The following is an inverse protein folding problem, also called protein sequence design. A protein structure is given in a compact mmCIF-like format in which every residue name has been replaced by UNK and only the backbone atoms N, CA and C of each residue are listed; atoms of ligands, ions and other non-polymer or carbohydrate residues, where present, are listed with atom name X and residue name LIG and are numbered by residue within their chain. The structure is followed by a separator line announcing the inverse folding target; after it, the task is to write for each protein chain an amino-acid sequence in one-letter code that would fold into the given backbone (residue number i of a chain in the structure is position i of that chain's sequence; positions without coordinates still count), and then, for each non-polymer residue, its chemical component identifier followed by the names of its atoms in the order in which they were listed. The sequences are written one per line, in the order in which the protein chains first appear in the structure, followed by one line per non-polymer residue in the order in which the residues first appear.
data_IF_712572425300
#
_entry.id   IF_712572425300
#
_cell.length_a   1.000
_cell.length_b   1.000
_cell.length_c   1.000
_cell.angle_alpha   90.00
_cell.angle_beta   90.00
_cell.angle_gamma   90.00
#
_symmetry.space_group_name_H-M   'P 1'
#
loop_
_entity.id
_entity.type
_entity.pdbx_description
1 polymer ?
#
# COMPACT_ATOMS: atom_id res chain seq x y z
N UNK A 1 -18.82 2.86 -4.41
CA UNK A 1 -18.99 1.77 -3.24
C UNK A 1 -20.11 2.02 -3.21
N UNK A 2 -21.18 0.71 -2.45
CA UNK A 2 -22.00 0.87 -1.59
C UNK A 2 -21.72 1.31 -0.59
N UNK A 3 -22.00 2.26 0.47
CA UNK A 3 -22.26 2.73 1.42
C UNK A 3 -22.24 1.79 2.78
N UNK A 4 -23.35 0.92 2.79
CA UNK A 4 -23.41 0.17 3.60
C UNK A 4 -22.58 -1.48 4.04
N UNK A 5 -21.35 -1.61 3.03
CA UNK A 5 -20.33 -2.40 2.61
C UNK A 5 -19.36 -1.78 3.33
N UNK A 6 -19.24 -0.55 3.17
CA UNK A 6 -18.15 0.38 3.59
C UNK A 6 -18.33 0.61 4.82
N UNK A 7 -19.23 0.72 5.82
CA UNK A 7 -19.65 0.63 6.81
C UNK A 7 -19.37 -0.63 7.64
N UNK A 8 -19.61 -1.36 6.76
CA UNK A 8 -19.66 -3.12 7.80
C UNK A 8 -18.30 -3.19 7.82
N UNK A 9 -17.15 -3.18 6.28
CA UNK A 9 -15.66 -3.22 6.63
C UNK A 9 -14.84 -2.56 7.72
N UNK A 10 -15.26 -1.05 7.62
CA UNK A 10 -14.93 -0.18 8.81
C UNK A 10 -15.30 -0.19 10.58
N UNK A 11 -16.22 -1.30 10.15
CA UNK A 11 -16.93 -1.76 11.85
C UNK A 11 -16.54 -3.16 12.25
N UNK A 12 -15.81 -3.77 11.03
CA UNK A 12 -15.05 -4.92 11.35
C UNK A 12 -13.89 -4.63 11.52
N UNK A 13 -13.36 -3.80 11.31
CA UNK A 13 -11.90 -3.32 11.57
C UNK A 13 -11.52 -2.60 12.75
N UNK A 14 -12.47 -1.92 12.85
CA UNK A 14 -12.34 -1.47 14.76
C UNK A 14 -12.79 -2.25 15.59
N UNK A 15 -13.46 -3.24 15.48
CA UNK A 15 -13.93 -4.93 16.14
C UNK A 15 -12.42 -5.47 16.41
N UNK A 16 -11.61 -5.68 15.28
CA UNK A 16 -10.77 -6.47 15.25
C UNK A 16 -9.27 -5.69 16.17
N UNK A 17 -9.46 -4.30 16.03
CA UNK A 17 -8.70 -3.47 16.62
C UNK A 17 -7.47 -2.70 15.99
N UNK A 18 -6.61 -4.23 15.65
CA UNK A 18 -4.94 -3.74 14.60
C UNK A 18 -5.41 -4.57 13.53
N UNK A 19 -4.74 -3.50 12.16
CA UNK A 19 -4.99 -3.59 10.85
C UNK A 19 -3.47 -3.06 10.76
N UNK A 20 -2.93 -3.78 9.24
CA UNK A 20 -1.65 -3.28 8.51
C UNK A 20 -2.45 -2.76 7.29
N UNK A 21 -1.45 -2.15 6.93
CA UNK A 21 -1.92 -1.16 5.44
C UNK A 21 -1.42 -1.52 4.44
N UNK A 22 -1.65 -1.74 3.20
CA UNK A 22 -1.15 -2.20 1.92
C UNK A 22 -1.38 -0.74 0.79
N UNK A 23 -0.68 -0.48 0.43
CA UNK A 23 -0.88 1.03 -0.61
C UNK A 23 0.03 0.34 -2.02
N UNK A 24 -0.64 1.01 -3.23
CA UNK A 24 -0.34 0.54 -4.28
C UNK A 24 -0.85 1.37 -5.06
N UNK A 25 -0.07 1.73 -6.70
CA UNK A 25 -0.05 2.80 -7.32
C UNK A 25 -0.29 2.62 -9.17
N UNK A 26 -1.43 2.55 -9.53
CA UNK A 26 -1.23 2.14 -11.01
C UNK A 26 -2.38 3.30 -11.62
N UNK A 27 -1.47 3.22 -13.21
CA UNK A 27 -1.99 4.48 -13.91
C UNK A 27 -3.95 3.39 -15.00
N UNK A 28 -4.48 4.55 -14.60
CA UNK A 28 -5.64 3.89 -15.21
C UNK A 28 -5.91 4.39 -17.08
N UNK A 29 -7.16 4.28 -17.49
CA UNK A 29 -6.91 4.08 -18.99
C UNK A 29 -6.63 5.71 -19.43
N UNK A 30 -6.83 6.61 -18.59
CA UNK A 30 -6.51 7.78 -18.72
C UNK A 30 -4.97 8.22 -18.61
N UNK A 31 -4.37 7.60 -17.97
CA UNK A 31 -2.92 7.60 -17.56
C UNK A 31 -2.96 8.90 -16.73
N UNK A 32 -3.93 8.40 -15.96
CA UNK A 32 -4.10 9.29 -14.23
C UNK A 32 -3.58 8.16 -13.92
N UNK A 33 -2.63 8.61 -12.42
CA UNK A 33 -2.27 7.80 -11.25
C UNK A 33 -3.63 7.55 -10.59
N UNK A 34 -4.13 6.32 -9.96
CA UNK A 34 -4.49 5.57 -9.12
C UNK A 34 -4.36 5.27 -7.86
N UNK A 35 -4.15 5.87 -6.46
CA UNK A 35 -3.56 5.34 -5.51
C UNK A 35 -4.73 3.87 -5.05
N UNK A 36 -4.49 2.91 -4.37
CA UNK A 36 -5.37 1.76 -4.01
C UNK A 36 -4.68 2.30 -2.27
N UNK A 37 -5.70 1.54 -1.59
CA UNK A 37 -5.66 1.50 -0.31
C UNK A 37 -6.73 0.89 -0.08
N UNK A 38 -5.59 -0.68 1.05
CA UNK A 38 -6.12 -1.72 1.03
C UNK A 38 -5.78 -2.47 2.85
N UNK A 39 -7.19 -2.63 3.50
CA UNK A 39 -6.25 -2.55 4.83
C UNK A 39 -6.72 -4.19 5.24
N UNK A 40 -5.53 -4.82 5.89
CA UNK A 40 -5.50 -6.23 6.36
C UNK A 40 -5.88 -6.70 7.69
N UNK A 41 -6.92 -7.18 8.11
CA UNK A 41 -7.16 -7.15 9.64
C UNK A 41 -7.54 -8.71 10.00
N UNK A 42 -7.41 -9.19 11.37
CA UNK A 42 -7.72 -10.43 11.62
C UNK A 42 -9.31 -10.90 12.60
N UNK A 43 -10.05 -11.27 12.04
CA UNK A 43 -11.06 -11.55 12.31
C UNK A 43 -10.88 -12.87 13.10
N UNK A 44 -11.32 -13.64 14.33
CA UNK A 44 -11.46 -14.97 15.19
C UNK A 44 -11.25 -15.93 14.14
N UNK A 45 -11.93 -16.01 12.97
CA UNK A 45 -12.42 -17.05 12.39
C UNK A 45 -10.81 -16.70 11.04
N UNK A 46 -10.17 -15.48 10.38
CA UNK A 46 -9.96 -15.66 9.09
C UNK A 46 -9.12 -14.32 9.50
N UNK A 47 -7.80 -14.46 8.56
CA UNK A 47 -7.80 -13.08 7.79
C UNK A 47 -8.18 -12.76 6.87
N UNK A 48 -8.72 -11.00 6.83
CA UNK A 48 -9.06 -10.39 5.60
C UNK A 48 -8.38 -9.09 5.45
N UNK A 49 -8.39 -8.89 3.69
CA UNK A 49 -7.96 -7.94 3.14
C UNK A 49 -8.86 -7.37 2.21
N UNK A 50 -8.92 -5.73 2.68
CA UNK A 50 -10.37 -5.46 1.60
C UNK A 50 -9.96 -4.40 1.06
N UNK A 51 -9.90 -3.74 -0.26
CA UNK A 51 -10.01 -3.22 -0.75
C UNK A 51 -10.81 -1.50 -0.06
N UNK A 52 -10.52 -0.66 0.37
CA UNK A 52 -11.34 0.06 0.98
C UNK A 52 -11.11 2.03 0.24
N UNK A 53 -10.34 1.92 -0.60
CA UNK A 53 -10.05 3.56 -1.75
C UNK A 53 -9.74 3.28 -2.46
N UNK A 54 -10.40 3.88 -3.56
CA UNK A 54 -9.55 4.25 -4.98
C UNK A 54 -9.48 5.78 -5.05
N UNK A 55 -8.07 6.06 -5.30
CA UNK A 55 -8.40 7.38 -5.70
C UNK A 55 -7.35 8.32 -6.46
N UNK A 56 -7.56 9.20 -7.27
CA UNK A 56 -6.69 10.07 -8.10
C UNK A 56 -5.66 10.67 -7.66
N UNK A 57 -4.16 10.83 -7.64
CA UNK A 57 -3.57 11.29 -7.41
C UNK A 57 -2.18 12.14 -7.82
N UNK A 58 -1.33 13.30 -7.94
CA UNK A 58 -1.08 14.01 -9.12
C UNK A 58 0.65 14.15 -8.84
N UNK A 59 0.67 13.84 -7.01
CA UNK A 59 1.95 13.96 -6.63
C UNK A 59 2.67 12.53 -5.74
N UNK A 60 3.32 12.53 -6.38
CA UNK A 60 4.35 11.12 -6.06
C UNK A 60 5.15 11.33 -4.64
N UNK A 61 5.14 12.36 -3.82
CA UNK A 61 5.91 12.65 -2.58
C UNK A 61 5.57 11.80 -1.83
N UNK A 62 6.58 10.80 -0.54
CA UNK A 62 5.71 9.98 0.38
C UNK A 62 4.86 11.46 1.56
N UNK A 63 5.43 12.30 1.38
CA UNK A 63 4.54 13.05 2.55
C UNK A 63 2.86 13.14 1.57
N UNK A 64 3.09 13.10 0.58
CA UNK A 64 1.48 13.61 -0.08
C UNK A 64 0.87 12.51 0.06
N UNK A 65 1.71 11.24 -0.18
CA UNK A 65 0.86 9.76 -0.24
C UNK A 65 0.37 9.53 1.25
N UNK A 66 1.61 9.98 2.41
CA UNK A 66 0.94 10.13 3.29
C UNK A 66 -0.05 10.53 4.15
N UNK A 67 -0.54 12.13 3.73
CA UNK A 67 -1.86 12.89 3.30
C UNK A 67 -2.95 12.37 3.05
N UNK A 68 -2.81 11.62 1.64
CA UNK A 68 -3.72 10.68 1.38
C UNK A 68 -4.17 9.35 2.36
N UNK A 69 -3.53 8.78 2.84
CA UNK A 69 -3.75 8.06 3.77
C UNK A 69 -4.61 8.60 5.19
N UNK A 70 -3.58 9.05 5.77
CA UNK A 70 -3.68 10.14 7.16
C UNK A 70 -5.63 10.41 6.83
N UNK A 71 -5.54 11.65 5.65
CA UNK A 71 -6.96 11.78 5.56
C UNK A 71 -8.12 10.84 5.26
N UNK A 72 -7.62 9.67 4.64
CA UNK A 72 -8.50 8.35 4.72
C UNK A 72 -9.23 7.90 5.97
N UNK A 73 -7.76 7.96 6.71
CA UNK A 73 -8.26 6.99 8.02
C UNK A 73 -9.06 8.01 9.18
N UNK A 74 -8.92 9.34 9.16
CA UNK A 74 -9.39 10.40 9.25
C UNK A 74 -11.02 10.49 8.99
N UNK A 75 -11.05 10.32 7.91
CA UNK A 75 -12.93 9.96 7.54
C UNK A 75 -13.42 8.88 7.84
N UNK A 76 -12.79 7.45 8.13
CA UNK A 76 -13.77 6.50 8.44
C UNK A 76 -12.96 6.13 10.04
N UNK A 77 -12.99 7.71 10.88
CA UNK A 77 -12.16 7.27 12.28
C UNK A 77 -11.78 5.85 12.87
N UNK A 78 -10.40 5.60 11.71
CA UNK A 78 -9.64 4.55 12.20
C UNK A 78 -8.23 5.22 12.72
N UNK A 79 -7.67 4.45 13.67
CA UNK A 79 -6.31 5.36 14.66
C UNK A 79 -5.19 4.82 13.74
N UNK A 80 -4.62 5.67 13.49
CA UNK A 80 -3.23 5.51 13.15
C UNK A 80 -2.09 4.29 14.01
N UNK A 81 -2.30 4.69 15.02
CA UNK A 81 -1.89 3.99 16.63
C UNK A 81 -2.13 2.12 16.66
N UNK A 82 -2.99 2.21 15.97
CA UNK A 82 -3.66 0.52 16.02
C UNK A 82 -3.19 0.30 14.69
N UNK A 83 -2.01 0.56 14.06
CA UNK A 83 -1.59 -0.15 12.80
C UNK A 83 -0.24 -1.19 13.22
N UNK A 84 -0.08 -1.96 12.64
CA UNK A 84 0.93 -3.25 13.04
C UNK A 84 2.02 -3.43 11.62
N UNK A 85 1.11 -3.04 10.84
CA UNK A 85 1.91 -3.60 9.60
C UNK A 85 1.72 -2.12 8.18
N UNK A 86 2.95 -2.22 7.31
CA UNK A 86 2.63 -1.30 6.36
C UNK A 86 3.49 -1.61 5.12
N UNK A 87 2.77 -1.95 4.48
CA UNK A 87 3.36 -2.64 2.54
C UNK A 87 2.95 -1.81 1.83
N UNK A 88 4.45 -1.37 0.94
CA UNK A 88 4.02 -0.56 -0.59
C UNK A 88 5.40 -1.23 -1.45
N UNK A 89 5.59 -0.87 -2.38
CA UNK A 89 6.17 -1.09 -3.35
C UNK A 89 7.64 -0.38 -3.10
N UNK A 90 8.95 -0.76 -3.64
CA UNK A 90 10.39 -0.19 -3.19
C UNK A 90 10.12 0.82 -3.55
N UNK A 91 9.78 1.50 -4.50
CA UNK A 91 10.29 2.64 -4.82
C UNK A 91 10.36 4.29 -3.96
N UNK A 92 11.51 4.66 -4.25
CA UNK A 92 11.77 5.81 -3.43
C UNK A 92 11.13 6.71 -2.42
N UNK A 93 9.90 7.43 -2.77
CA UNK A 93 8.55 7.72 -1.77
C UNK A 93 7.95 6.99 -1.20
N UNK A 94 8.26 5.68 -1.37
CA UNK A 94 7.55 4.63 -0.72
C UNK A 94 8.31 3.90 0.89
N UNK A 95 9.32 3.42 -0.24
CA UNK A 95 10.08 2.83 0.58
C UNK A 95 11.38 3.40 1.57
N UNK A 96 11.57 4.88 0.85
CA UNK A 96 12.35 5.46 1.61
C UNK A 96 12.66 6.23 3.20
N UNK A 97 13.73 5.57 3.67
CA UNK A 97 13.79 5.50 5.35
C UNK A 97 13.38 6.86 5.87
N UNK A 98 13.96 8.14 5.06
CA UNK A 98 13.75 9.77 5.25
C UNK A 98 11.87 10.21 4.85
N UNK A 99 12.26 10.16 3.56
CA UNK A 99 10.91 11.19 3.02
C UNK A 99 9.92 10.31 2.26
N UNK A 100 10.23 9.25 2.50
CA UNK A 100 9.45 7.82 1.86
C UNK A 100 7.73 7.81 2.60
N UNK A 101 6.81 7.18 1.87
CA UNK A 101 5.58 6.92 2.81
C UNK A 101 6.07 6.53 4.40
N UNK A 102 7.04 5.14 4.37
CA UNK A 102 7.28 4.42 5.60
C UNK A 102 7.95 4.88 6.48
N UNK A 103 8.59 6.07 6.16
CA UNK A 103 9.06 7.27 7.60
C UNK A 103 7.81 7.79 8.24
N UNK A 104 7.10 8.15 7.38
CA UNK A 104 6.01 9.18 7.74
C UNK A 104 4.91 8.61 8.76
N UNK A 105 4.57 7.12 8.29
CA UNK A 105 3.84 6.06 9.05
C UNK A 105 4.48 6.04 10.27
N UNK A 106 5.96 5.29 10.58
CA UNK A 106 6.41 5.63 11.61
C UNK A 106 6.82 6.26 12.43
N UNK A 107 6.76 7.90 12.20
CA UNK A 107 7.06 8.40 13.25
C UNK A 107 5.56 9.31 13.48
N UNK A 108 4.34 8.29 13.36
CA UNK A 108 2.98 8.36 13.76
C UNK A 108 2.77 7.30 14.45
N UNK A 109 3.71 5.79 14.43
CA UNK A 109 3.43 4.94 14.93
C UNK A 109 4.58 3.72 14.83
N UNK A 110 5.36 4.15 15.84
CA UNK A 110 6.96 3.33 15.67
C UNK A 110 6.31 1.72 15.70
N UNK A 111 5.71 1.46 15.82
CA UNK A 111 4.68 -0.09 15.69
C UNK A 111 4.35 -0.96 14.65
N UNK A 112 4.17 -0.02 13.78
CA UNK A 112 4.01 -0.12 12.24
C UNK A 112 5.07 -0.67 11.54
N UNK A 113 5.29 -1.95 11.88
CA UNK A 113 6.64 -2.83 11.00
C UNK A 113 6.38 -2.36 9.27
N UNK A 114 7.50 -1.82 8.83
CA UNK A 114 7.33 -2.31 7.08
C UNK A 114 7.50 -3.23 6.53
N UNK A 115 7.10 -3.76 5.52
CA UNK A 115 7.49 -4.60 4.70
C UNK A 115 7.02 -4.26 3.84
N UNK A 116 8.32 -4.75 2.43
CA UNK A 116 8.63 -4.40 1.57
C UNK A 116 7.43 -5.44 0.56
N UNK A 117 6.50 -4.86 -0.91
CA UNK A 117 6.30 -6.15 -1.77
C UNK A 117 7.15 -6.88 -2.38
N UNK A 118 6.70 -8.28 -1.62
CA UNK A 118 7.05 -9.61 -2.12
C UNK A 118 7.08 -9.32 -3.76
N UNK A 119 6.06 -9.37 -4.09
CA UNK A 119 5.50 -9.37 -5.10
C UNK A 119 6.84 -8.41 -6.28
N UNK A 120 6.80 -7.35 -6.30
CA UNK A 120 8.07 -6.32 -6.54
C UNK A 120 9.14 -7.18 -6.13
N UNK A 121 9.61 -7.08 -4.99
CA UNK A 121 11.03 -7.77 -5.12
C UNK A 121 11.26 -9.51 -6.00
N UNK A 122 10.12 -10.08 -5.92
CA UNK A 122 10.14 -10.88 -6.70
C UNK A 122 10.75 -10.84 -8.29
N UNK A 123 9.77 -9.83 -8.97
CA UNK A 123 9.96 -9.14 -10.18
C UNK A 123 11.86 -8.81 -10.20
N UNK A 124 12.06 -7.81 -9.39
CA UNK A 124 13.57 -7.48 -9.21
C UNK A 124 14.49 -9.09 -9.52
N UNK A 125 14.79 -9.71 -8.64
CA UNK A 125 15.36 -10.60 -8.71
C UNK A 125 15.25 -11.21 -9.52
N UNK A 126 13.81 -11.78 -10.37
CA UNK A 126 13.72 -11.99 -12.31
C UNK A 126 14.79 -11.07 -13.34
N UNK A 127 14.63 -10.21 -13.26
CA UNK A 127 15.05 -8.88 -13.83
C UNK A 127 16.32 -9.06 -14.00
N UNK A 128 17.14 -9.00 -12.57
CA UNK A 128 19.01 -9.14 -12.35
C UNK A 128 19.17 -10.47 -12.83
N UNK A 129 18.40 -11.59 -12.55
CA UNK A 129 19.32 -12.73 -13.00
C UNK A 129 19.31 -13.29 -14.63
N UNK A 130 18.59 -12.08 -15.21
CA UNK A 130 18.96 -12.29 -16.79
C UNK A 130 19.58 -11.12 -17.61
N UNK A 131 19.92 -10.16 -16.53
CA UNK A 131 20.57 -9.00 -17.07
C UNK A 131 21.57 -9.26 -17.74
N UNK A 132 22.11 -10.16 -17.99
CA UNK A 132 23.41 -11.23 -19.02
C UNK A 132 22.87 -11.37 -20.18
N UNK A 133 22.16 -11.35 -20.35
CA UNK A 133 21.21 -11.75 -21.73
C UNK A 133 19.94 -11.06 -22.58
N UNK A 134 20.64 -10.05 -23.35
CA UNK A 134 20.39 -9.27 -24.07
C UNK A 134 18.25 -9.42 -24.43
N UNK A 135 18.42 -11.05 -24.88
CA UNK A 135 17.31 -11.77 -25.48
C UNK A 135 16.22 -11.99 -24.31
N UNK A 136 16.65 -12.24 -23.03
CA UNK A 136 16.00 -12.45 -21.94
C UNK A 136 15.33 -11.33 -21.21
N UNK A 137 16.58 -10.15 -21.05
CA UNK A 137 15.96 -8.63 -20.94
C UNK A 137 14.80 -8.49 -21.68
N UNK A 138 15.20 -8.35 -22.75
CA UNK A 138 13.81 -7.98 -24.09
C UNK A 138 12.37 -8.70 -23.72
N UNK A 139 12.49 -10.02 -23.75
CA UNK A 139 11.55 -10.93 -23.22
C UNK A 139 10.30 -10.39 -21.62
N UNK A 140 11.54 -10.35 -21.14
CA UNK A 140 11.20 -9.91 -19.59
C UNK A 140 10.50 -8.81 -19.55
N UNK A 141 10.93 -7.73 -20.25
CA UNK A 141 10.47 -6.11 -20.72
C UNK A 141 9.23 -6.07 -21.02
N UNK A 142 8.92 -7.19 -22.24
CA UNK A 142 7.81 -7.02 -22.36
C UNK A 142 6.43 -7.51 -21.83
N UNK A 143 6.64 -8.47 -20.93
CA UNK A 143 5.92 -9.04 -20.41
C UNK A 143 5.48 -8.82 -19.09
N UNK A 144 6.21 -7.88 -18.52
CA UNK A 144 6.33 -7.31 -17.01
C UNK A 144 5.41 -5.86 -17.74
#
# INVERSE_FOLDING_TARGET
MNTDLTNLIITQIKKAKYYSIIMDSTPDLSKTDQMTIVLRYCTPTSVNERLVKLCPFDNHKGQSLYFILEKYLKSVGLNIEDCRGQSYDNAANMSGKYEGLQSYVKDKNNLAVYIPCTAHSFNLVGVYSVDCCIEAVSFFGFVQ
#
